data_IF_741960515554
#
_entry.id   IF_741960515554
#
_cell.length_a   1.000
_cell.length_b   1.000
_cell.length_c   1.000
_cell.angle_alpha   90.00
_cell.angle_beta   90.00
_cell.angle_gamma   90.00
#
_symmetry.space_group_name_H-M   'P 1'
#
loop_
_entity.id
_entity.type
_entity.pdbx_description
1 polymer ?
#
# COMPACT_ATOMS: atom_id res chain seq x y z
N UNK A 1 4.97 15.24 8.67
CA UNK A 1 4.56 13.71 6.83
C UNK A 1 5.91 13.11 7.11
N UNK A 2 7.27 13.72 6.58
CA UNK A 2 8.58 13.25 6.63
C UNK A 2 8.70 12.13 7.79
N UNK A 3 8.63 12.38 8.83
CA UNK A 3 8.58 11.69 9.51
C UNK A 3 7.87 9.83 9.81
N UNK A 4 6.68 10.24 9.81
CA UNK A 4 5.81 9.30 9.48
C UNK A 4 5.73 8.27 8.48
N UNK A 5 5.93 9.22 7.30
CA UNK A 5 6.71 8.13 5.78
C UNK A 5 8.06 7.82 6.30
N UNK A 6 8.67 7.93 7.12
CA UNK A 6 9.77 6.60 7.52
C UNK A 6 9.83 6.08 7.69
N UNK A 7 8.56 5.93 9.33
CA UNK A 7 7.83 5.09 9.89
C UNK A 7 7.24 3.47 8.94
N UNK A 8 6.42 4.31 8.10
CA UNK A 8 6.28 3.43 6.65
C UNK A 8 7.02 2.78 6.07
N UNK A 9 7.70 2.97 5.48
CA UNK A 9 8.64 2.61 4.91
C UNK A 9 10.25 1.70 5.72
N UNK A 10 10.15 1.64 7.35
CA UNK A 10 10.75 1.26 7.88
C UNK A 10 9.60 0.03 8.18
N UNK A 11 8.42 0.10 8.32
CA UNK A 11 7.22 -1.10 8.01
C UNK A 11 7.14 -2.11 7.02
N UNK A 12 7.46 -1.20 5.65
CA UNK A 12 7.62 -2.16 4.50
C UNK A 12 9.33 -2.54 4.26
N UNK A 13 10.21 -2.34 4.61
CA UNK A 13 11.93 -2.93 5.07
C UNK A 13 11.38 -4.28 5.71
N UNK A 14 10.72 -4.28 6.78
CA UNK A 14 10.55 -5.15 7.88
C UNK A 14 9.42 -6.43 6.65
N UNK A 15 8.63 -6.28 6.44
CA UNK A 15 7.41 -6.70 6.07
C UNK A 15 8.32 -7.28 4.88
N UNK A 16 8.83 -6.32 4.07
CA UNK A 16 9.36 -7.03 2.73
C UNK A 16 10.62 -8.44 2.98
N UNK A 17 11.48 -8.41 4.19
CA UNK A 17 12.35 -8.93 4.55
C UNK A 17 11.65 -10.39 5.04
N UNK A 18 10.40 -9.96 5.76
CA UNK A 18 9.62 -11.63 6.35
C UNK A 18 9.10 -12.32 5.11
N UNK A 19 8.19 -11.81 4.22
CA UNK A 19 7.76 -12.54 3.10
C UNK A 19 8.52 -14.06 2.60
N UNK A 20 7.82 -15.25 3.03
CA UNK A 20 8.60 -16.41 2.65
C UNK A 20 7.30 -17.19 2.42
N UNK A 21 7.29 -18.00 2.05
CA UNK A 21 6.04 -19.59 1.58
C UNK A 21 5.75 -19.89 3.36
N UNK A 22 5.26 -20.05 4.40
CA UNK A 22 4.99 -20.54 5.41
C UNK A 22 4.25 -19.39 6.38
N UNK A 23 5.10 -17.80 5.68
CA UNK A 23 4.72 -17.03 7.04
C UNK A 23 3.16 -16.59 6.88
N UNK A 24 2.34 -16.29 7.79
CA UNK A 24 1.09 -16.08 7.60
C UNK A 24 1.36 -14.26 7.66
N UNK A 25 0.14 -13.91 7.16
CA UNK A 25 -0.28 -12.30 7.08
C UNK A 25 -0.56 -11.51 8.76
N UNK A 26 -1.18 -12.66 9.54
CA UNK A 26 -0.84 -12.18 11.04
C UNK A 26 0.69 -12.17 11.31
N UNK A 27 1.50 -12.66 10.88
CA UNK A 27 2.98 -12.51 11.29
C UNK A 27 3.76 -10.90 10.78
N UNK A 28 2.89 -11.04 9.33
CA UNK A 28 3.83 -9.15 8.71
C UNK A 28 2.73 -8.46 9.80
N UNK A 29 1.81 -8.23 9.86
CA UNK A 29 1.11 -7.37 10.96
C UNK A 29 1.88 -7.26 12.42
N UNK A 30 2.11 -8.36 12.73
CA UNK A 30 2.88 -8.44 14.30
C UNK A 30 4.06 -7.25 14.12
N UNK A 31 4.92 -7.92 12.93
CA UNK A 31 6.47 -6.81 13.02
C UNK A 31 5.42 -5.72 12.63
N UNK A 32 4.74 -4.90 12.40
CA UNK A 32 4.40 -3.76 11.71
C UNK A 32 3.64 -2.90 12.74
N UNK A 33 3.18 -3.93 13.76
CA UNK A 33 3.28 -2.99 15.16
C UNK A 33 4.37 -2.95 15.92
N UNK A 34 5.29 -4.01 15.84
CA UNK A 34 6.93 -4.02 16.54
C UNK A 34 7.50 -2.35 16.07
N UNK A 35 7.12 -1.94 14.79
CA UNK A 35 7.29 -0.75 13.89
C UNK A 35 7.27 0.03 14.63
N UNK A 36 5.46 0.49 14.69
CA UNK A 36 5.21 1.47 15.07
C UNK A 36 5.15 1.81 16.90
N UNK A 37 5.45 0.69 17.13
CA UNK A 37 5.56 0.90 19.37
C UNK A 37 7.07 1.23 19.37
N UNK A 38 8.05 0.33 18.65
CA UNK A 38 9.09 1.47 18.78
C UNK A 38 9.58 2.20 18.00
N UNK A 39 8.60 3.05 17.46
CA UNK A 39 8.48 4.13 16.82
C UNK A 39 7.93 5.58 17.66
N UNK A 40 7.33 4.99 18.43
CA UNK A 40 6.02 5.86 19.45
C UNK A 40 5.05 6.38 18.31
N UNK A 41 4.72 5.34 17.29
CA UNK A 41 3.38 6.37 15.93
C UNK A 41 2.69 5.41 16.36
N UNK A 42 1.42 5.89 15.91
CA UNK A 42 0.28 5.51 16.04
C UNK A 42 -0.15 4.91 14.43
N UNK A 43 -1.01 3.45 14.32
CA UNK A 43 -1.38 2.85 13.28
C UNK A 43 -2.58 4.23 12.61
N UNK A 44 -3.03 4.40 11.47
CA UNK A 44 -3.72 4.88 10.63
C UNK A 44 -4.87 3.40 10.27
N UNK A 45 -5.00 2.76 10.36
CA UNK A 45 -6.19 1.51 9.95
C UNK A 45 -6.67 1.07 11.32
N UNK A 46 -5.64 0.72 12.56
CA UNK A 46 -6.26 -0.08 13.55
C UNK A 46 -8.09 0.87 14.56
N UNK A 47 -8.92 0.36 14.32
CA UNK A 47 -9.81 1.16 14.63
C UNK A 47 -10.33 1.68 13.93
N UNK A 48 -10.12 1.79 12.53
CA UNK A 48 -10.80 2.82 11.50
C UNK A 48 -12.06 2.03 10.88
N UNK A 49 -13.14 2.56 11.17
CA UNK A 49 -13.85 2.02 10.73
C UNK A 49 -13.74 0.09 11.09
N UNK A 50 -13.43 0.30 12.29
CA UNK A 50 -13.72 -1.08 13.06
C UNK A 50 -12.37 -2.24 12.71
N UNK A 51 -11.35 -1.71 11.44
CA UNK A 51 -10.78 -2.59 11.01
C UNK A 51 -9.86 -3.27 12.41
N UNK A 52 -9.61 -4.26 12.51
CA UNK A 52 -8.96 -4.86 13.77
C UNK A 52 -7.20 -4.97 13.73
N UNK A 53 -6.46 -4.44 12.57
CA UNK A 53 -5.23 -4.47 12.29
C UNK A 53 -4.66 -3.05 12.28
N UNK A 54 -3.25 -3.73 11.87
CA UNK A 54 -2.24 -2.19 11.77
C UNK A 54 -1.79 -1.95 10.55
N UNK A 55 -1.81 -2.67 9.23
CA UNK A 55 -1.38 -2.98 7.95
C UNK A 55 -2.73 -3.80 7.37
N UNK A 56 -2.71 -3.20 5.91
CA UNK A 56 -3.70 -4.75 5.34
C UNK A 56 -2.54 -5.31 4.39
N UNK A 57 -3.23 -6.92 4.37
CA UNK A 57 -2.31 -7.64 3.44
C UNK A 57 -3.20 -8.49 2.52
N UNK A 58 -3.42 -8.22 1.16
CA UNK A 58 -4.23 -8.81 0.30
C UNK A 58 -3.16 -9.64 -0.63
N UNK A 59 -3.15 -10.64 -0.73
CA UNK A 59 -2.85 -11.74 -1.13
C UNK A 59 -3.38 -12.07 -3.05
N UNK A 60 -3.15 -11.96 -3.99
CA UNK A 60 -3.41 -12.92 -4.87
C UNK A 60 -4.83 -12.00 -5.85
N UNK A 61 -5.89 -12.60 -5.29
CA UNK A 61 -7.10 -11.86 -5.94
C UNK A 61 -7.91 -10.81 -5.46
N UNK A 62 -7.27 -10.76 -3.87
CA UNK A 62 -7.77 -9.72 -2.67
C UNK A 62 -6.91 -8.42 -3.54
N UNK A 63 -7.64 -7.16 -3.77
CA UNK A 63 -7.46 -5.98 -4.97
C UNK A 63 -7.19 -4.97 -3.13
N UNK A 64 -7.53 -4.97 -2.43
CA UNK A 64 -7.23 -3.59 -1.22
C UNK A 64 -7.81 -4.17 0.00
N UNK A 65 -7.91 -3.77 1.04
CA UNK A 65 -8.12 -4.13 2.53
C UNK A 65 -8.25 -5.45 2.93
N UNK A 66 -7.36 -6.17 2.81
CA UNK A 66 -7.37 -7.45 3.10
C UNK A 66 -6.89 -7.59 4.77
N UNK A 67 -8.18 -8.25 5.80
CA UNK A 67 -7.44 -8.47 6.73
C UNK A 67 -6.30 -9.18 7.09
N UNK A 68 -5.14 -9.17 7.89
CA UNK A 68 -4.49 -10.09 8.14
C UNK A 68 -4.82 -11.16 9.23
N UNK A 69 -4.17 -12.70 8.70
CA UNK A 69 -4.80 -13.39 9.63
C UNK A 69 -4.14 -14.57 9.32
N UNK A 70 -4.56 -16.19 9.28
CA UNK A 70 -4.17 -17.28 9.41
C UNK A 70 -3.51 -18.06 8.00
N UNK A 71 -4.01 -16.33 7.16
CA UNK A 71 -3.48 -16.92 5.53
C UNK A 71 -1.90 -17.19 5.61
N UNK A 72 -1.25 -18.60 5.63
CA UNK A 72 -0.18 -18.46 5.31
C UNK A 72 0.38 -18.84 3.16
N UNK A 73 1.06 -17.64 3.46
CA UNK A 73 1.88 -17.43 1.88
C UNK A 73 2.44 -18.23 1.39
N UNK A 74 2.21 -18.98 0.41
CA UNK A 74 2.40 -20.01 -0.58
C UNK A 74 3.62 -19.42 -1.71
N UNK A 75 4.13 -20.32 -2.01
CA UNK A 75 5.64 -20.59 -3.49
C UNK A 75 4.23 -19.77 -4.42
N UNK A 76 4.74 -18.98 -4.89
CA UNK A 76 3.87 -18.31 -6.47
C UNK A 76 2.99 -17.28 -6.36
N UNK A 77 2.50 -17.21 -5.06
CA UNK A 77 1.51 -16.23 -4.48
C UNK A 77 2.09 -14.40 -5.09
N UNK A 78 1.47 -13.30 -5.12
CA UNK A 78 1.75 -12.40 -4.46
C UNK A 78 1.50 -11.59 -3.37
N UNK A 79 1.62 -10.59 -2.71
CA UNK A 79 0.76 -9.76 -2.27
C UNK A 79 1.32 -8.82 -1.87
N UNK A 80 0.20 -7.71 -1.66
CA UNK A 80 -0.13 -6.38 -1.72
C UNK A 80 0.22 -6.26 0.34
N UNK A 81 1.29 -5.35 0.30
CA UNK A 81 0.97 -4.52 1.93
C UNK A 81 1.29 -3.26 1.74
N UNK A 82 -0.01 -3.00 2.87
CA UNK A 82 -0.60 -1.48 2.76
C UNK A 82 -0.46 -1.16 4.25
N UNK A 83 0.69 0.02 4.81
CA UNK A 83 0.67 0.63 5.73
C UNK A 83 1.11 1.77 6.15
N UNK A 84 0.65 2.34 7.56
CA UNK A 84 0.40 3.84 7.41
C UNK A 84 0.83 4.12 8.84
N UNK A 85 1.48 5.28 9.18
CA UNK A 85 2.04 5.85 10.70
C UNK A 85 1.21 7.24 10.16
N UNK A 86 0.87 7.40 12.13
CA UNK A 86 0.49 8.53 12.51
C UNK A 86 1.94 9.08 13.55
N UNK A 87 2.57 10.26 13.38
CA UNK A 87 3.51 10.68 14.21
C UNK A 87 2.98 12.46 14.67
N UNK A 88 2.95 12.33 15.46
CA UNK A 88 2.77 14.12 15.65
C UNK A 88 1.96 14.63 15.13
N UNK A 89 0.41 13.80 14.78
CA UNK A 89 -0.46 14.00 14.02
C UNK A 89 -0.38 13.69 12.63
N UNK A 90 0.75 13.98 12.33
CA UNK A 90 1.11 13.65 10.40
C UNK A 90 0.99 12.16 10.39
N UNK A 91 0.01 11.72 9.29
CA UNK A 91 -0.08 10.85 8.64
C UNK A 91 1.55 9.96 7.58
N UNK A 92 1.52 9.10 7.83
CA UNK A 92 2.44 8.62 6.37
C UNK A 92 1.34 7.52 5.73
N UNK A 93 1.49 7.24 4.42
CA UNK A 93 1.10 6.15 3.77
C UNK A 93 1.54 5.69 2.61
N UNK A 94 1.54 4.13 2.43
CA UNK A 94 2.45 3.61 1.35
C UNK A 94 1.64 2.05 0.88
N UNK A 95 1.58 1.84 0.08
CA UNK A 95 1.47 0.33 -0.34
C UNK A 95 2.59 -0.16 -1.14
N UNK A 96 2.98 -1.47 -1.37
CA UNK A 96 3.15 -1.98 -2.24
C UNK A 96 3.42 -3.41 -3.07
N UNK A 97 3.83 -4.12 -3.66
CA UNK A 97 3.50 -5.84 -3.90
C UNK A 97 4.54 -6.30 -4.12
N UNK A 98 4.38 -7.72 -3.78
CA UNK A 98 5.88 -8.74 -3.40
C UNK A 98 5.57 -9.59 -4.42
N UNK A 99 6.25 -10.63 -4.63
CA UNK A 99 6.71 -12.57 -4.83
C UNK A 99 7.22 -12.71 -3.46
N UNK A 100 5.79 -14.34 -3.74
CA UNK A 100 5.90 -14.94 -2.19
C UNK A 100 6.89 -16.26 -3.50
N UNK A 101 8.26 -16.21 -2.58
CA UNK A 101 9.44 -17.13 -3.71
C UNK A 101 9.17 -16.70 -5.13
N UNK A 102 9.16 -18.05 -6.17
CA UNK A 102 9.80 -17.81 -7.05
C UNK A 102 8.14 -17.55 -7.84
N UNK A 103 7.42 -16.56 -8.73
CA UNK A 103 6.02 -16.06 -9.30
C UNK A 103 5.97 -16.68 -10.49
N UNK A 104 5.15 -16.97 -11.27
CA UNK A 104 5.12 -16.86 -12.64
C UNK A 104 5.17 -15.48 -13.21
N UNK A 105 5.57 -15.63 -15.04
CA UNK A 105 6.01 -15.00 -15.66
C UNK A 105 4.66 -13.46 -15.52
N UNK A 106 3.44 -14.21 -15.72
CA UNK A 106 2.10 -13.09 -15.68
C UNK A 106 2.13 -12.33 -14.13
N UNK A 107 2.59 -12.71 -12.99
CA UNK A 107 2.45 -12.15 -11.66
C UNK A 107 3.22 -10.94 -11.56
N UNK A 108 4.68 -11.35 -12.69
CA UNK A 108 6.35 -10.48 -11.90
C UNK A 108 6.01 -9.49 -13.03
N UNK A 109 4.88 -9.62 -14.92
CA UNK A 109 4.77 -8.92 -15.17
C UNK A 109 3.64 -8.02 -14.78
N UNK A 110 2.47 -8.01 -14.00
CA UNK A 110 1.26 -7.64 -13.06
C UNK A 110 2.23 -6.89 -12.54
N UNK A 111 3.10 -6.89 -11.69
CA UNK A 111 3.63 -6.54 -10.16
C UNK A 111 4.85 -5.00 -11.19
N UNK A 112 5.63 -5.66 -11.86
CA UNK A 112 6.24 -4.63 -12.70
C UNK A 112 5.18 -3.49 -13.30
N UNK A 113 4.42 -3.42 -14.43
CA UNK A 113 3.59 -2.87 -14.77
C UNK A 113 2.79 -2.43 -13.93
N UNK A 114 2.25 -2.47 -12.79
CA UNK A 114 1.66 -1.80 -11.93
C UNK A 114 2.50 -0.52 -11.26
N UNK A 115 3.63 -1.27 -10.94
CA UNK A 115 5.21 0.02 -10.72
C UNK A 115 5.38 0.95 -11.34
N UNK A 116 5.33 0.76 -12.85
CA UNK A 116 5.67 1.59 -14.16
C UNK A 116 4.30 2.45 -13.97
N UNK A 117 3.20 1.70 -13.97
CA UNK A 117 2.00 2.78 -13.88
C UNK A 117 1.94 4.13 -12.57
N UNK A 118 2.52 3.10 -11.03
CA UNK A 118 2.06 3.94 -10.01
C UNK A 118 3.50 5.33 -10.45
N UNK A 119 4.28 5.01 -11.14
CA UNK A 119 5.56 5.89 -11.17
C UNK A 119 5.04 6.99 -12.47
N UNK A 120 4.33 6.63 -13.75
CA UNK A 120 3.72 7.61 -14.33
C UNK A 120 2.77 8.29 -14.15
N UNK A 121 1.87 8.07 -12.88
CA UNK A 121 1.01 8.83 -12.38
C UNK A 121 1.50 9.77 -11.76
N UNK A 122 3.16 9.55 -10.80
CA UNK A 122 3.52 10.42 -9.89
C UNK A 122 4.36 11.69 -11.26
N UNK A 123 4.76 10.94 -12.28
CA UNK A 123 5.26 11.92 -13.50
C UNK A 123 4.49 12.95 -13.90
N UNK A 124 3.24 12.66 -13.74
CA UNK A 124 1.98 13.45 -14.11
C UNK A 124 1.74 14.83 -13.28
N UNK A 125 1.89 14.28 -11.76
CA UNK A 125 1.97 14.95 -10.60
C UNK A 125 2.53 16.33 -10.79
N UNK A 126 2.40 17.33 -11.65
CA UNK A 126 2.80 18.70 -12.46
C UNK A 126 2.10 20.21 -11.71
N UNK A 127 2.60 21.12 -11.83
CA UNK A 127 1.76 22.42 -11.46
C UNK A 127 1.06 22.32 -12.78
N UNK A 128 -0.39 23.04 -12.74
CA UNK A 128 -0.90 23.03 -14.03
C UNK A 128 -1.65 22.24 -15.08
N UNK A 129 -1.34 21.03 -14.26
CA UNK A 129 -1.89 19.70 -14.68
C UNK A 129 -3.17 19.10 -14.21
N UNK A 130 -4.37 18.67 -14.84
CA UNK A 130 -5.75 18.49 -13.79
C UNK A 130 -5.42 16.69 -13.65
N UNK A 131 -6.14 16.78 -12.87
CA UNK A 131 -6.27 15.42 -11.48
C UNK A 131 -6.54 14.35 -12.28
N UNK A 132 -7.14 14.38 -13.30
CA UNK A 132 -7.67 13.42 -14.18
C UNK A 132 -6.44 12.99 -15.19
N UNK A 133 -5.39 13.40 -15.74
CA UNK A 133 -4.63 13.22 -16.24
C UNK A 133 -3.36 12.48 -15.16
N UNK A 134 -3.72 11.93 -14.23
CA UNK A 134 -2.65 11.20 -13.20
C UNK A 134 -3.60 9.64 -13.96
N UNK A 135 -4.81 9.35 -13.11
CA UNK A 135 -5.31 8.43 -13.84
C UNK A 135 -5.34 8.28 -15.40
N UNK A 136 -5.20 9.06 -16.43
CA UNK A 136 -5.06 8.74 -17.57
C UNK A 136 -3.97 8.20 -17.83
N UNK A 137 -2.68 8.60 -17.35
CA UNK A 137 -1.35 8.04 -17.52
C UNK A 137 -1.12 6.90 -16.89
N UNK A 138 -1.91 6.40 -15.73
CA UNK A 138 -1.83 5.06 -14.87
C UNK A 138 -2.33 3.82 -16.10
N UNK A 139 -3.89 4.91 -16.94
CA UNK A 139 -4.37 3.74 -17.30
C UNK A 139 -3.70 3.47 -18.83
N UNK A 140 -3.09 4.67 -19.52
CA UNK A 140 -2.51 4.21 -21.07
C UNK A 140 -1.30 2.78 -20.29
N UNK A 141 -0.55 3.18 -19.02
CA UNK A 141 0.20 1.65 -18.92
C UNK A 141 0.09 0.33 -18.52
N UNK A 142 -0.81 0.61 -17.94
CA UNK A 142 -1.86 -0.63 -17.37
C UNK A 142 -2.61 -1.33 -18.65
N UNK A 143 -2.88 -0.44 -19.75
CA UNK A 143 -3.85 -0.96 -20.64
C UNK A 143 -3.10 -1.30 -22.31
N UNK A 144 -1.64 -0.52 -22.23
CA UNK A 144 -1.10 -1.00 -23.44
C UNK A 144 0.02 -2.33 -22.87
N UNK A 145 0.24 -2.73 -21.40
CA UNK A 145 0.38 -4.36 -20.72
C UNK A 145 -0.63 -5.49 -20.70
N UNK A 146 -1.66 -5.18 -21.59
CA UNK A 146 -2.90 -5.74 -21.57
C UNK A 146 -3.62 -6.00 -20.12
N UNK A 147 -3.07 -5.12 -19.06
CA UNK A 147 -4.00 -5.39 -18.00
C UNK A 147 -4.84 -4.08 -17.81
N UNK A 148 -6.20 -4.46 -17.15
CA UNK A 148 -7.37 -3.42 -16.64
C UNK A 148 -7.25 -2.43 -15.50
N UNK A 149 -7.59 -1.21 -14.90
CA UNK A 149 -7.47 -0.55 -13.63
C UNK A 149 -8.93 -0.54 -12.86
N UNK A 150 -8.76 -1.01 -11.83
CA UNK A 150 -9.78 -0.78 -11.13
C UNK A 150 -10.16 0.18 -11.00
N UNK A 151 -12.24 0.45 -10.95
CA UNK A 151 -12.98 1.57 -11.01
C UNK A 151 -13.62 2.27 -9.53
N UNK A 152 -13.83 1.20 -8.82
CA UNK A 152 -13.93 1.37 -7.51
C UNK A 152 -13.72 1.19 -6.61
N UNK A 153 -12.10 1.96 -6.39
CA UNK A 153 -11.72 2.37 -6.11
C UNK A 153 -10.23 3.27 -6.23
N UNK A 154 -10.43 4.43 -5.48
CA UNK A 154 -9.64 5.68 -5.85
C UNK A 154 -8.72 6.20 -4.92
N UNK A 155 -7.93 6.78 -5.09
CA UNK A 155 -6.97 7.19 -4.46
C UNK A 155 -7.46 8.74 -3.70
N UNK A 156 -6.62 8.79 -2.40
CA UNK A 156 -7.17 10.49 -1.57
C UNK A 156 -5.99 10.90 -1.14
N UNK A 157 -6.20 12.32 -0.66
CA UNK A 157 -5.15 12.82 -0.47
C UNK A 157 -4.62 12.91 1.35
N UNK A 158 -4.14 13.05 1.73
CA UNK A 158 -3.38 13.25 3.17
C UNK A 158 -2.80 15.10 3.05
N UNK A 159 -3.91 15.46 3.81
CA UNK A 159 -3.46 16.49 4.30
C UNK A 159 -3.77 17.04 5.60
N UNK A 160 -2.73 18.13 5.85
CA UNK A 160 -2.40 19.02 6.94
C UNK A 160 -3.78 19.85 7.45
N UNK A 161 -4.77 20.48 7.88
CA UNK A 161 -5.57 21.63 7.98
C UNK A 161 -5.50 21.89 9.51
N UNK A 162 -6.18 22.97 9.67
CA UNK A 162 -5.81 23.73 10.45
C UNK A 162 -6.66 22.45 11.99
N UNK A 163 -7.44 21.61 11.87
CA UNK A 163 -8.00 21.04 13.05
C UNK A 163 -6.78 19.89 13.16
N UNK A 164 -5.78 20.16 12.32
CA UNK A 164 -4.66 18.69 12.01
C UNK A 164 -4.91 17.93 10.56
N UNK A 165 -4.32 16.75 10.68
CA UNK A 165 -4.46 15.82 9.30
C UNK A 165 -5.42 15.32 9.46
N UNK A 166 -5.79 15.31 7.91
CA UNK A 166 -7.48 14.80 7.91
C UNK A 166 -6.75 14.40 6.24
N UNK A 167 -8.21 13.17 6.14
CA UNK A 167 -7.76 12.01 4.60
C UNK A 167 -9.05 12.82 3.68
N UNK A 168 -8.74 13.81 2.80
CA UNK A 168 -9.33 13.88 2.11
C UNK A 168 -9.67 13.23 1.09
N UNK A 169 -10.73 12.12 0.31
CA UNK A 169 -10.97 11.25 -0.65
C UNK A 169 -12.18 12.30 -1.75
N UNK A 170 -10.98 12.84 -2.92
CA UNK A 170 -11.70 13.32 -3.83
C UNK A 170 -12.58 12.80 -4.53
N UNK A 171 -13.87 12.87 -5.00
CA UNK A 171 -14.48 12.00 -5.89
C UNK A 171 -14.06 12.24 -7.13
#
# INVERSE_FOLDING_TARGET
>A
MRRAGRVVAEIHEVTRSAIAPGVTTARLNELAAEVLERRGARSNFLGYHGFPAVICTSPNDMIVHGIPGEYALREGDIIKVDAGAIVEGYHGDAAYSAPVGEVSELATRLMATTERSLYAGIDALVKGNRLHEVGRAVQRVAEAAGFSVVRDHFEHTVVVTENGPEIYTLP
#
